data_IF_564516202801
#
_entry.id   IF_564516202801
#
_cell.length_a   1.000
_cell.length_b   1.000
_cell.length_c   1.000
_cell.angle_alpha   90.00
_cell.angle_beta   90.00
_cell.angle_gamma   90.00
#
_symmetry.space_group_name_H-M   'P 1'
#
loop_
_entity.id
_entity.type
_entity.pdbx_description
1 polymer ?
#
# COMPACT_ATOMS: atom_id res chain seq x y z
N UNK A 1 14.64 -81.29 -5.89
CA UNK A 1 13.38 -80.58 -5.38
C UNK A 1 13.74 -79.17 -4.33
N UNK A 2 14.52 -79.70 -3.69
CA UNK A 2 15.05 -78.49 -2.73
C UNK A 2 15.39 -77.06 -3.44
N UNK A 3 15.97 -77.27 -4.36
CA UNK A 3 16.58 -76.31 -4.89
C UNK A 3 16.24 -75.33 -5.94
N UNK A 4 14.65 -75.80 -6.15
CA UNK A 4 13.56 -75.28 -7.22
C UNK A 4 12.72 -74.68 -6.44
N UNK A 5 12.35 -74.95 -4.64
CA UNK A 5 11.94 -74.48 -3.49
C UNK A 5 12.44 -73.48 -3.17
N UNK A 6 14.16 -73.32 -2.96
CA UNK A 6 14.97 -72.15 -2.78
C UNK A 6 14.45 -71.09 -3.64
N UNK A 7 14.53 -71.55 -4.88
CA UNK A 7 14.70 -70.57 -5.95
C UNK A 7 13.44 -69.57 -6.14
N UNK A 8 11.88 -70.36 -5.62
CA UNK A 8 10.63 -69.76 -5.60
C UNK A 8 10.64 -69.09 -4.59
N UNK A 9 11.11 -69.46 -3.25
CA UNK A 9 11.26 -68.24 -2.28
C UNK A 9 11.97 -67.26 -2.16
N UNK A 10 12.50 -67.25 -2.66
CA UNK A 10 13.97 -66.05 -3.20
C UNK A 10 13.07 -65.12 -3.98
N UNK A 11 12.23 -65.65 -5.17
CA UNK A 11 11.90 -64.93 -6.50
C UNK A 11 10.67 -64.07 -5.66
N UNK A 12 9.90 -65.18 -4.42
CA UNK A 12 8.71 -64.30 -3.70
C UNK A 12 8.83 -63.26 -2.88
N UNK A 13 10.32 -63.76 -2.15
CA UNK A 13 10.67 -62.57 -1.27
C UNK A 13 11.02 -61.11 -1.88
N UNK A 14 11.69 -61.30 -2.98
CA UNK A 14 12.51 -60.64 -4.07
C UNK A 14 11.16 -59.61 -4.48
N UNK A 15 10.14 -60.61 -5.11
CA UNK A 15 9.15 -59.89 -5.47
C UNK A 15 8.20 -58.93 -4.56
N UNK A 16 8.45 -59.75 -2.93
CA UNK A 16 7.26 -58.74 -2.30
C UNK A 16 8.15 -57.86 -1.57
N UNK A 17 9.53 -57.65 -1.24
CA UNK A 17 10.06 -57.04 -0.71
C UNK A 17 11.15 -55.46 -1.70
N UNK A 18 11.55 -55.85 -2.78
CA UNK A 18 12.35 -55.63 -3.82
C UNK A 18 11.40 -54.52 -4.09
N UNK A 19 10.17 -54.95 -5.03
CA UNK A 19 9.25 -54.76 -5.59
C UNK A 19 8.78 -53.26 -5.19
N UNK A 20 7.88 -53.28 -4.35
CA UNK A 20 7.43 -52.51 -3.44
C UNK A 20 8.01 -51.57 -2.82
N UNK A 21 9.49 -51.78 -2.65
CA UNK A 21 10.14 -50.32 -2.09
C UNK A 21 10.63 -49.71 -3.24
N UNK A 22 10.95 -50.54 -4.56
CA UNK A 22 11.26 -49.83 -6.02
C UNK A 22 10.24 -48.68 -6.42
N UNK A 23 9.14 -49.17 -6.27
CA UNK A 23 7.87 -48.52 -6.59
C UNK A 23 7.53 -47.45 -5.56
N UNK A 24 7.92 -47.44 -4.39
CA UNK A 24 7.85 -46.62 -3.15
C UNK A 24 8.85 -45.20 -3.01
N UNK A 25 9.82 -46.05 -3.83
CA UNK A 25 11.25 -44.64 -3.80
C UNK A 25 10.85 -43.93 -5.23
N UNK A 26 10.71 -44.88 -6.49
CA UNK A 26 9.91 -43.59 -7.68
C UNK A 26 8.49 -42.89 -7.20
N UNK A 27 7.75 -43.52 -6.84
CA UNK A 27 6.77 -42.50 -6.42
C UNK A 27 7.24 -41.52 -5.19
N UNK A 28 8.34 -41.35 -4.57
CA UNK A 28 8.91 -40.39 -3.71
C UNK A 28 9.81 -39.61 -4.64
N UNK A 29 10.55 -39.75 -5.48
CA UNK A 29 10.69 -38.96 -6.81
C UNK A 29 10.25 -38.21 -7.26
N UNK A 30 8.79 -38.89 -8.00
CA UNK A 30 7.66 -38.50 -8.58
C UNK A 30 6.86 -37.24 -7.72
N UNK A 31 6.82 -37.36 -6.45
CA UNK A 31 6.06 -36.35 -5.68
C UNK A 31 6.86 -35.05 -5.37
N UNK A 32 8.26 -35.47 -4.82
CA UNK A 32 9.26 -34.37 -5.08
C UNK A 32 9.31 -33.27 -6.09
N UNK A 33 9.39 -34.02 -7.35
CA UNK A 33 9.38 -33.47 -8.58
C UNK A 33 7.92 -33.06 -8.94
N UNK A 34 6.89 -33.25 -8.69
CA UNK A 34 5.75 -32.69 -8.37
C UNK A 34 5.59 -31.61 -7.97
N UNK A 35 6.09 -31.63 -6.49
CA UNK A 35 6.08 -30.51 -5.80
C UNK A 35 6.59 -29.63 -6.34
N UNK A 36 7.97 -30.00 -7.10
CA UNK A 36 8.68 -28.59 -7.39
C UNK A 36 8.29 -28.06 -8.82
N UNK A 37 7.41 -28.77 -9.49
CA UNK A 37 6.52 -28.33 -10.75
C UNK A 37 5.00 -27.34 -10.04
N UNK A 38 4.74 -27.75 -9.17
CA UNK A 38 3.39 -27.28 -8.33
C UNK A 38 4.10 -25.23 -8.06
N UNK A 39 5.46 -25.65 -7.46
CA UNK A 39 5.91 -24.03 -6.73
C UNK A 39 6.22 -23.28 -7.60
N UNK A 40 6.18 -23.65 -9.26
CA UNK A 40 6.73 -22.96 -10.33
C UNK A 40 5.67 -22.21 -10.05
N UNK A 41 5.55 -20.96 -10.23
CA UNK A 41 4.41 -19.56 -10.63
C UNK A 41 4.32 -19.36 -12.08
N UNK A 42 5.56 -19.57 -12.73
CA UNK A 42 5.35 -19.72 -14.25
C UNK A 42 3.88 -20.86 -14.96
N UNK A 43 4.36 -21.89 -14.57
CA UNK A 43 2.93 -22.95 -15.07
C UNK A 43 1.48 -22.64 -15.03
N UNK A 44 0.83 -21.32 -13.92
CA UNK A 44 0.44 -21.19 -13.26
C UNK A 44 0.32 -19.32 -13.80
N UNK A 45 0.72 -18.70 -15.13
CA UNK A 45 1.30 -17.74 -15.78
C UNK A 45 1.12 -16.27 -14.84
N UNK A 46 2.24 -17.15 -13.81
CA UNK A 46 2.43 -16.03 -12.66
C UNK A 46 3.93 -15.89 -13.33
N UNK A 47 4.43 -14.22 -12.77
CA UNK A 47 5.86 -13.91 -12.70
C UNK A 47 6.90 -15.25 -11.92
N UNK A 48 8.09 -15.43 -12.79
CA UNK A 48 8.49 -16.14 -11.53
C UNK A 48 9.53 -15.22 -10.62
N UNK A 49 9.26 -15.78 -9.53
CA UNK A 49 10.51 -14.86 -8.29
C UNK A 49 11.62 -13.67 -8.64
N UNK A 50 12.37 -15.05 -9.59
CA UNK A 50 13.81 -13.74 -10.11
C UNK A 50 13.78 -13.39 -10.85
N UNK A 51 12.15 -12.99 -11.52
CA UNK A 51 11.63 -12.22 -12.53
C UNK A 51 10.54 -10.69 -12.02
N UNK A 52 10.10 -11.09 -10.58
CA UNK A 52 9.30 -9.92 -9.79
C UNK A 52 10.48 -9.17 -9.91
N UNK A 53 9.86 -7.57 -10.51
CA UNK A 53 10.33 -6.44 -10.33
C UNK A 53 10.79 -6.32 -8.47
N UNK A 54 12.23 -6.47 -7.92
CA UNK A 54 12.55 -6.13 -6.80
C UNK A 54 11.98 -4.30 -6.57
N UNK A 55 12.22 -3.92 -7.23
CA UNK A 55 11.69 -2.22 -7.24
C UNK A 55 10.45 -1.70 -6.60
N UNK A 56 9.34 -2.67 -6.58
CA UNK A 56 8.62 -2.79 -5.70
C UNK A 56 8.89 -3.25 -4.02
N UNK A 57 9.19 -2.61 -3.02
CA UNK A 57 9.58 -2.21 -2.25
C UNK A 57 8.86 -3.40 -1.19
N UNK A 58 9.06 -4.38 -0.73
CA UNK A 58 8.80 -5.16 0.99
C UNK A 58 8.18 -3.76 1.71
N UNK A 59 8.05 -4.48 2.86
CA UNK A 59 7.25 -3.28 3.56
C UNK A 59 8.06 -2.36 4.31
N UNK A 60 8.11 -1.49 3.84
CA UNK A 60 9.19 -0.11 4.39
C UNK A 60 8.92 -0.19 5.95
N UNK A 61 10.16 -0.31 6.74
CA UNK A 61 9.95 -0.24 8.30
C UNK A 61 9.99 0.65 8.57
N UNK A 62 10.76 1.54 8.61
CA UNK A 62 10.58 3.26 8.58
C UNK A 62 9.22 3.71 8.55
N UNK A 63 8.62 3.58 7.42
CA UNK A 63 7.42 4.16 7.24
C UNK A 63 6.22 3.44 8.56
N UNK A 64 6.27 2.36 8.86
CA UNK A 64 5.58 1.51 9.68
C UNK A 64 6.08 2.02 11.49
N UNK A 65 7.30 2.23 11.61
CA UNK A 65 7.83 3.10 12.67
C UNK A 65 6.77 4.32 13.11
N UNK A 66 7.49 5.30 11.79
CA UNK A 66 7.10 6.68 11.96
C UNK A 66 5.40 6.86 12.24
N UNK A 67 4.51 6.22 11.92
CA UNK A 67 3.21 5.89 10.79
C UNK A 67 2.83 5.18 12.47
N UNK A 68 3.50 4.20 13.18
CA UNK A 68 2.99 3.65 14.78
C UNK A 68 3.57 4.56 15.88
N UNK A 69 3.89 5.38 15.41
CA UNK A 69 4.48 6.33 16.67
C UNK A 69 3.50 7.61 15.93
N UNK A 70 3.50 8.19 15.09
CA UNK A 70 2.61 9.25 14.84
C UNK A 70 1.22 8.62 14.89
N UNK A 71 0.64 7.47 15.34
CA UNK A 71 -0.88 7.10 15.67
C UNK A 71 -0.89 6.93 17.04
N UNK A 72 0.16 6.66 17.64
CA UNK A 72 0.05 6.50 19.02
C UNK A 72 0.23 7.80 19.57
N UNK A 73 0.78 9.24 19.35
CA UNK A 73 0.71 10.02 19.88
C UNK A 73 0.25 11.11 19.25
N UNK A 74 -0.41 10.90 18.40
CA UNK A 74 -0.41 12.16 17.36
C UNK A 74 0.12 13.24 16.88
N UNK A 75 1.35 12.92 17.10
CA UNK A 75 2.23 13.83 16.91
C UNK A 75 2.33 13.69 15.13
N UNK A 76 2.75 14.43 14.48
CA UNK A 76 2.86 14.43 12.70
C UNK A 76 4.80 14.54 12.35
N UNK A 77 5.22 14.89 13.43
CA UNK A 77 6.56 14.97 13.09
C UNK A 77 7.70 13.87 12.85
N UNK A 78 7.19 12.77 13.54
CA UNK A 78 8.11 11.15 12.34
C UNK A 78 7.54 11.47 10.92
N UNK A 79 6.31 11.75 10.94
CA UNK A 79 5.70 11.48 9.21
C UNK A 79 6.44 12.23 8.08
N UNK A 80 5.97 13.25 9.19
CA UNK A 80 6.84 14.54 8.26
C UNK A 80 8.81 14.49 8.08
N UNK A 81 9.66 14.15 8.99
CA UNK A 81 10.77 13.89 9.14
C UNK A 81 11.04 12.59 7.88
N UNK A 82 10.08 11.83 7.97
CA UNK A 82 10.26 10.84 7.06
C UNK A 82 10.19 10.53 5.13
N UNK A 83 9.16 11.95 5.41
CA UNK A 83 9.07 12.39 3.46
C UNK A 83 10.08 13.86 3.52
N UNK A 84 10.96 14.50 4.32
CA UNK A 84 11.66 15.46 4.24
C UNK A 84 12.99 14.91 4.07
N UNK A 85 13.40 13.44 3.44
CA UNK A 85 13.96 12.79 3.37
C UNK A 85 13.93 12.06 1.87
N UNK A 86 12.85 12.21 0.97
CA UNK A 86 12.78 11.77 -0.29
C UNK A 86 12.05 12.65 -1.21
N UNK A 87 12.95 14.48 -1.17
CA UNK A 87 12.86 15.32 -1.98
C UNK A 87 13.35 15.26 -3.22
N UNK A 88 14.18 13.88 -3.76
CA UNK A 88 15.08 13.75 -4.52
C UNK A 88 14.42 12.73 -5.83
N UNK A 89 15.01 13.12 -7.22
CA UNK A 89 14.56 12.49 -8.01
C UNK A 89 14.38 11.11 -7.98
N UNK A 90 15.34 10.43 -7.40
CA UNK A 90 15.44 9.18 -7.32
C UNK A 90 14.62 8.50 -5.97
N UNK A 91 13.96 9.59 -5.51
CA UNK A 91 13.05 8.94 -4.02
C UNK A 91 11.49 9.56 -4.50
N UNK A 92 11.13 9.70 -5.13
CA UNK A 92 9.73 10.09 -5.79
C UNK A 92 9.34 9.29 -6.34
N UNK A 93 9.61 7.94 -6.16
CA UNK A 93 8.39 6.66 -6.36
C UNK A 93 8.57 6.26 -4.96
N UNK A 94 9.36 6.21 -3.89
CA UNK A 94 9.34 6.21 -2.42
C UNK A 94 8.20 6.99 -2.17
N UNK A 95 8.46 8.48 -2.17
CA UNK A 95 7.50 9.33 -1.36
C UNK A 95 6.37 9.02 -2.17
N UNK A 96 5.67 9.14 -3.69
CA UNK A 96 4.89 8.66 -3.47
C UNK A 96 4.11 7.63 -2.59
N UNK A 97 4.62 6.71 -2.51
CA UNK A 97 3.96 5.56 -1.92
C UNK A 97 3.88 5.37 -0.71
N UNK A 98 4.90 6.25 0.22
CA UNK A 98 5.00 6.60 1.29
C UNK A 98 3.63 7.89 1.79
N UNK A 99 3.52 8.96 0.31
CA UNK A 99 2.23 9.44 0.44
C UNK A 99 0.86 9.28 0.70
N UNK A 100 0.61 7.98 0.05
CA UNK A 100 -0.36 7.25 -0.15
C UNK A 100 -0.65 6.89 0.78
N UNK A 101 0.36 5.77 1.58
CA UNK A 101 0.19 4.98 3.09
C UNK A 101 -0.40 5.90 3.91
N UNK A 102 0.47 6.96 4.04
CA UNK A 102 0.33 7.97 5.06
C UNK A 102 -1.17 8.55 4.82
N UNK A 103 -1.69 8.77 3.62
CA UNK A 103 -2.61 9.58 3.46
C UNK A 103 -4.00 8.37 4.04
N UNK A 104 -3.65 6.95 3.41
CA UNK A 104 -4.75 5.98 4.05
C UNK A 104 -4.97 5.71 5.41
N UNK A 105 -4.03 5.51 5.88
CA UNK A 105 -3.94 5.58 7.16
C UNK A 105 -4.62 6.96 7.89
N UNK A 106 -4.52 8.06 7.54
CA UNK A 106 -5.33 9.05 8.14
C UNK A 106 -6.67 9.00 7.88
N UNK A 107 -7.33 8.71 6.67
CA UNK A 107 -8.63 8.13 6.05
C UNK A 107 -9.06 7.39 7.07
N UNK A 108 -8.45 5.81 7.06
CA UNK A 108 -8.50 4.82 7.80
C UNK A 108 -9.08 4.97 9.51
N UNK A 109 -8.35 6.23 10.21
CA UNK A 109 -8.21 6.79 11.45
C UNK A 109 -9.89 7.00 11.77
N UNK A 110 -9.88 8.28 10.49
CA UNK A 110 -11.16 8.85 10.75
C UNK A 110 -12.19 8.50 10.25
N UNK A 111 -12.14 6.88 9.57
CA UNK A 111 -13.47 5.96 9.32
C UNK A 111 -13.50 5.33 10.62
N UNK A 112 -12.40 4.64 11.43
CA UNK A 112 -12.79 4.16 12.67
C UNK A 112 -13.72 5.29 13.54
N UNK A 113 -12.70 6.15 13.96
CA UNK A 113 -13.03 7.19 14.94
C UNK A 113 -15.06 8.03 14.10
N UNK A 114 -15.05 7.90 13.34
CA UNK A 114 -16.62 8.08 12.71
C UNK A 114 -17.61 6.84 13.03
N UNK A 115 -16.99 5.14 12.65
CA UNK A 115 -17.69 4.48 13.45
C UNK A 115 -17.35 3.81 14.97
N UNK A 116 -16.84 4.51 15.67
CA UNK A 116 -17.13 4.25 17.13
C UNK A 116 -17.95 5.65 17.92
N UNK A 117 -18.52 6.40 16.97
CA UNK A 117 -18.65 7.46 17.37
C UNK A 117 -18.28 8.48 17.78
N UNK A 118 -17.32 9.16 17.59
CA UNK A 118 -16.20 9.96 18.01
C UNK A 118 -16.92 11.49 17.28
N UNK A 119 -16.76 12.67 18.25
CA UNK A 119 -17.67 13.75 17.77
C UNK A 119 -16.65 13.95 16.61
N UNK A 120 -17.55 14.77 15.16
CA UNK A 120 -16.73 15.36 14.73
C UNK A 120 -15.83 16.32 14.78
N UNK A 121 -14.64 16.72 14.82
CA UNK A 121 -13.43 17.62 15.26
C UNK A 121 -14.28 19.24 15.21
N UNK A 122 -15.34 19.65 14.39
CA UNK A 122 -16.34 20.93 14.54
C UNK A 122 -16.96 21.12 15.99
N UNK A 123 -17.67 19.62 16.30
CA UNK A 123 -18.33 20.02 17.73
C UNK A 123 -17.17 19.91 19.20
N UNK A 124 -16.04 20.00 18.96
CA UNK A 124 -15.78 19.53 20.33
C UNK A 124 -15.64 21.55 20.86
N UNK A 125 -16.42 22.24 20.93
CA UNK A 125 -16.54 23.06 22.06
C UNK A 125 -17.27 22.35 23.01
N UNK A 126 -16.70 22.22 23.79
CA UNK A 126 -17.12 21.75 25.28
C UNK A 126 -17.76 19.91 25.73
N UNK A 127 -17.44 19.08 25.27
CA UNK A 127 -18.10 17.89 25.96
C UNK A 127 -16.80 17.29 26.49
N UNK A 128 -17.05 17.61 28.28
CA UNK A 128 -16.14 16.61 29.40
C UNK A 128 -16.61 14.86 29.04
N UNK A 129 -15.80 14.41 28.72
CA UNK A 129 -15.79 13.32 28.88
C UNK A 129 -15.49 12.47 29.84
N UNK A 130 -16.55 12.11 30.71
CA UNK A 130 -16.29 11.44 32.16
C UNK A 130 -16.13 9.72 31.80
N UNK A 131 -15.87 9.28 30.95
CA UNK A 131 -15.42 7.87 30.70
C UNK A 131 -14.09 7.81 31.12
N UNK A 132 -13.56 6.79 32.26
CA UNK A 132 -12.35 6.78 32.85
C UNK A 132 -11.97 5.80 31.12
N UNK A 133 -11.09 6.00 30.37
CA UNK A 133 -10.27 5.02 29.25
C UNK A 133 -9.83 6.05 28.26
N UNK A 134 -8.40 6.72 28.96
CA UNK A 134 -8.12 7.56 28.24
C UNK A 134 -6.58 7.07 27.15
N UNK A 135 -7.29 6.26 26.11
CA UNK A 135 -7.06 6.06 25.24
C UNK A 135 -6.99 7.32 24.13
N UNK A 136 -5.76 7.67 23.49
CA UNK A 136 -6.21 8.36 22.77
C UNK A 136 -6.73 8.59 21.53
N UNK A 137 -8.13 9.23 21.55
CA UNK A 137 -8.78 8.85 19.78
C UNK A 137 -7.44 8.69 19.08
N UNK A 138 -7.99 8.22 17.93
CA UNK A 138 -7.38 7.84 16.61
C UNK A 138 -8.01 8.28 15.68
N UNK A 139 -8.31 9.68 15.47
CA UNK A 139 -9.14 10.48 14.71
C UNK A 139 -8.10 10.99 13.09
N UNK A 140 -7.63 10.57 13.24
CA UNK A 140 -6.37 11.19 12.13
C UNK A 140 -6.31 13.24 12.33
N UNK A 141 -6.16 13.18 13.49
CA UNK A 141 -6.19 14.77 13.86
C UNK A 141 -4.71 15.23 13.49
N UNK A 142 -3.80 14.18 13.32
CA UNK A 142 -2.18 14.29 13.34
C UNK A 142 -2.17 15.21 11.48
N UNK A 143 -2.74 14.53 10.79
CA UNK A 143 -2.90 15.52 9.62
C UNK A 143 -3.08 16.59 9.37
N UNK A 144 -4.37 16.74 10.16
CA UNK A 144 -4.50 18.36 10.17
C UNK A 144 -3.81 19.03 11.42
N UNK A 145 -3.32 19.14 11.99
CA UNK A 145 -2.43 19.71 12.77
C UNK A 145 -1.08 19.93 12.22
N UNK A 146 -0.55 18.93 11.15
CA UNK A 146 0.58 19.34 10.55
C UNK A 146 0.04 20.28 9.70
N UNK A 147 -0.77 20.55 8.55
CA UNK A 147 -1.01 21.68 7.99
C UNK A 147 -1.81 22.63 8.71
N UNK A 148 -2.05 22.91 9.92
CA UNK A 148 -1.97 23.94 10.76
C UNK A 148 -0.29 24.34 11.09
N UNK A 149 0.06 23.56 11.54
CA UNK A 149 1.51 24.28 12.07
C UNK A 149 2.43 24.60 10.64
N UNK A 150 2.17 23.63 9.66
CA UNK A 150 3.17 23.88 8.48
C UNK A 150 2.84 24.01 7.51
N UNK A 151 2.25 24.80 6.96
CA UNK A 151 1.47 25.16 6.04
C UNK A 151 2.04 25.14 4.30
N UNK A 152 3.50 25.43 4.63
CA UNK A 152 4.52 25.75 3.83
C UNK A 152 5.20 24.20 3.78
N UNK A 153 4.78 23.50 4.65
CA UNK A 153 5.60 21.92 4.03
C UNK A 153 4.32 21.29 2.53
N UNK A 154 5.20 20.77 1.68
CA UNK A 154 4.88 20.11 0.67
C UNK A 154 4.65 18.80 0.86
N UNK A 155 5.19 17.82 1.58
CA UNK A 155 4.63 16.73 2.16
C UNK A 155 3.45 16.80 2.92
N UNK A 156 3.51 17.59 3.94
CA UNK A 156 2.46 17.69 4.64
C UNK A 156 0.72 17.90 3.29
N UNK A 157 0.76 18.90 2.83
CA UNK A 157 0.04 19.11 1.24
C UNK A 157 0.15 17.96 0.72
N UNK A 158 1.16 17.35 0.00
CA UNK A 158 0.46 16.15 -0.76
C UNK A 158 -0.20 14.72 0.01
N UNK A 159 0.15 14.70 1.23
CA UNK A 159 -0.49 13.91 2.17
C UNK A 159 -1.95 14.24 2.12
N UNK A 160 -2.44 15.58 2.28
CA UNK A 160 -3.67 16.12 2.97
C UNK A 160 -4.59 16.08 1.20
N UNK A 161 -3.71 16.44 0.08
CA UNK A 161 -4.36 16.43 -0.65
C UNK A 161 -4.84 14.66 -1.37
N UNK A 162 -4.21 13.79 -0.95
CA UNK A 162 -4.24 12.30 -1.46
C UNK A 162 -5.36 11.85 -0.33
N UNK A 163 -5.39 12.40 0.71
CA UNK A 163 -6.06 11.98 1.53
C UNK A 163 -7.63 12.35 1.58
N UNK A 164 -7.61 13.38 0.99
CA UNK A 164 -9.10 14.42 0.35
C UNK A 164 -9.71 12.85 -0.82
N UNK A 165 -8.44 12.78 -1.57
CA UNK A 165 -8.78 11.85 -2.61
C UNK A 165 -9.48 10.21 -2.03
N UNK A 166 -8.96 9.68 -1.11
CA UNK A 166 -9.35 8.17 -0.17
C UNK A 166 -10.62 9.02 0.29
N UNK A 167 -10.77 10.04 0.52
CA UNK A 167 -12.52 10.17 1.62
C UNK A 167 -13.07 10.36 0.40
N UNK A 168 -13.28 10.62 -0.81
CA UNK A 168 -13.81 11.08 -1.72
C UNK A 168 -14.56 9.60 -2.59
N UNK A 169 -13.09 8.98 -2.94
CA UNK A 169 -13.29 7.71 -3.12
C UNK A 169 -14.18 6.32 -1.88
N UNK A 170 -13.50 6.71 -0.91
CA UNK A 170 -14.43 5.71 0.13
C UNK A 170 -15.60 5.94 0.16
N UNK A 171 -16.04 7.25 -0.27
CA UNK A 171 -18.13 7.51 -0.35
C UNK A 171 -18.39 8.06 -1.62
N UNK A 172 -18.17 7.59 -3.10
CA UNK A 172 -18.87 8.18 -3.84
C UNK A 172 -20.39 8.64 -3.89
N UNK A 173 -21.21 7.93 -3.34
CA UNK A 173 -22.69 8.63 -2.98
C UNK A 173 -22.56 9.57 -2.18
N UNK A 174 -21.80 10.24 -1.32
CA UNK A 174 -21.73 11.48 -0.66
C UNK A 174 -22.20 12.63 -1.54
N UNK A 175 -23.04 13.43 -0.71
CA UNK A 175 -23.43 14.51 -1.42
C UNK A 175 -22.15 15.91 -1.26
N UNK A 176 -20.96 15.29 -0.41
CA UNK A 176 -19.89 15.83 -0.25
C UNK A 176 -19.08 15.59 -1.02
N UNK A 177 -19.10 14.96 -2.26
CA UNK A 177 -18.25 13.80 -2.72
C UNK A 177 -17.26 14.90 -3.97
N UNK A 178 -18.00 15.70 -4.70
CA UNK A 178 -17.44 16.99 -5.52
C UNK A 178 -17.05 17.69 -4.93
N UNK A 179 -17.24 17.90 -3.59
CA UNK A 179 -16.81 19.51 -2.88
C UNK A 179 -15.67 18.67 -2.37
N UNK A 180 -15.30 17.60 -1.62
CA UNK A 180 -13.97 17.24 -1.31
C UNK A 180 -13.21 16.69 -2.74
N UNK A 181 -13.17 16.71 -4.04
CA UNK A 181 -12.30 16.39 -4.73
C UNK A 181 -12.36 17.65 -5.52
N UNK A 182 -12.59 19.07 -5.45
CA UNK A 182 -12.81 20.07 -5.63
C UNK A 182 -11.23 20.65 -4.90
N UNK A 183 -11.49 20.33 -3.15
CA UNK A 183 -10.53 20.89 -2.56
C UNK A 183 -9.65 20.28 -2.74
N UNK A 184 -9.34 18.68 -2.90
CA UNK A 184 -8.23 18.01 -3.09
C UNK A 184 -7.45 18.33 -4.32
N UNK A 185 -8.03 18.73 -5.43
CA UNK A 185 -7.85 19.55 -6.52
C UNK A 185 -7.13 21.02 -6.03
N UNK A 186 -7.44 21.60 -5.46
CA UNK A 186 -6.93 22.79 -4.99
C UNK A 186 -5.41 22.38 -3.78
N UNK A 187 -5.70 21.80 -3.05
CA UNK A 187 -4.50 21.02 -2.35
C UNK A 187 -3.20 20.41 -3.11
N UNK A 188 -3.96 19.67 -4.00
CA UNK A 188 -3.08 19.46 -5.26
C UNK A 188 -1.97 20.27 -5.81
N UNK A 189 -2.49 21.46 -5.75
CA UNK A 189 -2.07 22.60 -7.09
C UNK A 189 -1.05 23.01 -5.55
N UNK A 190 -1.26 23.84 -4.41
CA UNK A 190 -0.68 23.98 -3.57
C UNK A 190 0.76 22.57 -3.13
N UNK A 191 0.02 22.03 -3.39
CA UNK A 191 1.41 20.77 -2.99
C UNK A 191 2.64 21.05 -4.26
N UNK A 192 1.81 21.05 -5.23
CA UNK A 192 2.83 21.67 -6.68
C UNK A 192 3.41 22.64 -6.59
N UNK A 193 3.37 24.05 -6.13
CA UNK A 193 3.44 24.98 -6.01
C UNK A 193 4.69 25.20 -4.91
N UNK A 194 4.14 24.23 -3.74
CA UNK A 194 5.56 23.82 -3.02
C UNK A 194 6.51 23.13 -3.42
N UNK A 195 7.18 22.61 -4.12
CA UNK A 195 7.73 21.13 -4.56
C UNK A 195 7.31 21.45 -6.20
N UNK A 196 7.92 22.02 -7.46
CA UNK A 196 7.45 22.22 -8.76
C UNK A 196 7.98 20.48 -9.13
N UNK A 197 9.49 20.60 -8.95
CA UNK A 197 9.93 19.60 -9.61
C UNK A 197 9.43 18.39 -9.26
N UNK A 198 8.43 18.04 -8.21
CA UNK A 198 8.23 16.59 -7.72
C UNK A 198 7.25 16.27 -8.68
N UNK A 199 6.70 15.37 -9.19
CA UNK A 199 5.49 14.04 -10.05
C UNK A 199 4.23 13.99 -9.26
N UNK A 200 4.92 13.67 -7.35
CA UNK A 200 3.67 13.71 -6.37
C UNK A 200 2.68 14.39 -6.92
N UNK A 201 2.41 15.39 -6.71
CA UNK A 201 1.22 16.13 -6.90
C UNK A 201 0.38 16.05 -7.79
N UNK A 202 0.61 15.60 -8.83
CA UNK A 202 0.64 16.02 -9.96
C UNK A 202 0.05 14.55 -10.43
N UNK A 203 0.26 13.46 -9.90
CA UNK A 203 -0.23 12.21 -9.80
C UNK A 203 -1.46 12.26 -8.65
N UNK A 204 -1.43 12.93 -8.10
CA UNK A 204 -2.52 12.59 -6.95
C UNK A 204 -4.02 13.69 -7.61
N UNK A 205 -3.46 15.00 -8.51
CA UNK A 205 -4.47 15.29 -9.67
C UNK A 205 -5.12 14.46 -10.50
N UNK A 206 -4.26 13.52 -11.06
CA UNK A 206 -4.97 12.26 -11.83
C UNK A 206 -6.25 11.61 -11.53
N UNK A 207 -5.66 11.70 -10.30
CA UNK A 207 -7.06 10.91 -9.41
C UNK A 207 -8.47 11.74 -9.55
N UNK A 208 -8.05 13.39 -9.13
CA UNK A 208 -9.00 14.29 -8.75
C UNK A 208 -9.67 14.13 -10.61
N UNK A 209 -8.57 14.30 -11.58
CA UNK A 209 -9.10 14.37 -12.80
C UNK A 209 -10.08 13.20 -13.47
N UNK A 210 -9.91 11.98 -13.08
CA UNK A 210 -10.36 10.55 -13.35
C UNK A 210 -12.13 10.81 -12.85
N UNK A 211 -11.78 11.37 -11.49
CA UNK A 211 -13.33 11.00 -10.61
C UNK A 211 -14.22 12.54 -11.15
N UNK A 212 -12.86 13.83 -11.49
CA UNK A 212 -14.11 15.16 -11.91
C UNK A 212 -14.43 14.74 -12.85
N UNK A 213 -14.12 14.11 -14.10
CA UNK A 213 -14.10 13.56 -15.60
C UNK A 213 -13.62 14.68 -16.31
N UNK A 214 -12.40 15.20 -16.16
CA UNK A 214 -11.83 16.48 -16.72
C UNK A 214 -11.94 15.60 -18.35
N UNK A 215 -12.11 17.09 -19.14
CA UNK A 215 -11.79 16.94 -20.74
C UNK A 215 -10.58 16.10 -21.13
N UNK A 216 -10.07 15.46 -22.08
CA UNK A 216 -9.04 14.55 -22.27
C UNK A 216 -7.83 15.08 -22.66
N UNK A 217 -8.16 16.39 -23.25
CA UNK A 217 -7.30 17.48 -23.17
C UNK A 217 -6.34 17.83 -22.56
N UNK A 218 -7.35 18.12 -20.78
CA UNK A 218 -6.56 18.83 -19.99
C UNK A 218 -6.16 17.70 -19.13
N UNK A 219 -6.50 16.25 -19.15
CA UNK A 219 -6.15 15.20 -18.81
C UNK A 219 -4.58 15.32 -19.63
N UNK A 220 -4.40 14.86 -20.71
CA UNK A 220 -2.98 14.42 -21.78
C UNK A 220 -2.28 15.70 -20.99
N UNK A 221 -2.66 17.37 -20.88
CA UNK A 221 -1.82 18.17 -20.10
C UNK A 221 -1.18 17.50 -19.01
N UNK A 222 -2.21 17.11 -18.20
CA UNK A 222 -1.92 16.49 -16.70
C UNK A 222 -0.61 15.75 -16.74
N UNK A 223 -1.56 14.28 -17.63
CA UNK A 223 -0.50 13.07 -17.77
C UNK A 223 1.08 13.86 -18.05
N UNK A 224 1.42 14.93 -18.97
CA UNK A 224 2.48 15.11 -19.31
C UNK A 224 3.29 16.15 -18.47
N UNK A 225 2.66 16.29 -17.53
CA UNK A 225 3.32 17.56 -16.13
C UNK A 225 4.12 16.01 -15.61
N UNK A 226 3.38 14.97 -15.45
CA UNK A 226 4.08 14.04 -14.32
C UNK A 226 5.22 13.37 -15.32
N UNK A 227 5.33 13.19 -17.00
CA UNK A 227 6.11 12.29 -17.88
C UNK A 227 7.56 12.78 -17.83
N UNK A 228 6.66 14.55 -18.11
CA UNK A 228 7.89 15.38 -17.99
C UNK A 228 9.15 15.28 -16.85
N UNK A 229 8.52 15.30 -15.64
CA UNK A 229 9.15 14.89 -14.55
C UNK A 229 9.74 13.78 -13.90
N UNK A 230 9.09 12.77 -13.90
CA UNK A 230 9.81 11.60 -13.86
C UNK A 230 9.32 10.62 -15.05
N UNK A 231 9.52 10.36 -15.88
CA UNK A 231 9.22 9.81 -17.07
C UNK A 231 8.85 7.70 -16.87
N UNK A 232 9.87 7.72 -16.13
CA UNK A 232 9.97 5.84 -15.35
C UNK A 232 8.69 5.82 -13.71
N UNK A 233 8.52 7.02 -13.86
CA UNK A 233 7.46 7.17 -12.43
C UNK A 233 6.30 5.78 -12.40
N UNK A 234 5.93 5.11 -11.59
CA UNK A 234 4.79 3.50 -11.92
C UNK A 234 3.91 3.89 -11.33
N UNK A 235 3.85 5.00 -10.58
CA UNK A 235 2.55 5.58 -9.86
C UNK A 235 1.20 6.17 -10.64
N UNK A 236 1.94 6.82 -12.12
CA UNK A 236 1.12 7.40 -12.84
C UNK A 236 0.33 6.09 -13.89
#
# INVERSE_FOLDING_TARGET
>A
MEFLLSLILVGAVIGLFVVPMVRRRKAAKAALQGMAHSNDPGNYGFVPAEQLDVRLPGPDPELVDALTETQRTQDWRPVARLLALTDGPEEWELRWQRVQSLAGAAAMELREARAAGAPAATDAEQHISLTKGDAPVRDGRWLRAWRAEQPQDAGGAQVYAQFLVWQALGEPDSADHRIILEEARNVAHEAAALADADPTPHITELFVARALGYRRADFESLWHQVVRRAPAHMGA
#
